data_IF_869735519133
#
_entry.id   IF_869735519133
#
_cell.length_a   1.000
_cell.length_b   1.000
_cell.length_c   1.000
_cell.angle_alpha   90.00
_cell.angle_beta   90.00
_cell.angle_gamma   90.00
#
_symmetry.space_group_name_H-M   'P 1'
#
loop_
_entity.id
_entity.type
_entity.pdbx_description
1 polymer ?
#
# COMPACT_ATOMS: atom_id res chain seq x y z
N UNK A 1 2.98 -35.72 -39.98
CA UNK A 1 3.79 -35.37 -38.48
C UNK A 1 2.82 -33.72 -38.27
N UNK A 2 1.92 -33.92 -37.01
CA UNK A 2 1.07 -32.73 -37.06
C UNK A 2 2.01 -32.38 -35.55
N UNK A 3 2.16 -30.72 -35.62
CA UNK A 3 3.06 -29.82 -34.50
C UNK A 3 1.51 -29.55 -33.71
N UNK A 4 1.29 -29.90 -32.81
CA UNK A 4 0.15 -29.87 -31.47
C UNK A 4 0.64 -28.10 -31.26
N UNK A 5 0.04 -27.64 -31.70
CA UNK A 5 -0.43 -25.80 -31.42
C UNK A 5 -0.54 -26.08 -30.13
N UNK A 6 0.46 -25.61 -28.63
CA UNK A 6 0.38 -25.72 -27.62
C UNK A 6 0.09 -24.08 -27.30
N UNK A 7 -1.59 -23.49 -27.23
CA UNK A 7 -1.22 -22.13 -26.70
C UNK A 7 -0.84 -21.72 -25.62
N UNK A 8 0.00 -20.77 -25.60
CA UNK A 8 0.96 -20.18 -24.10
C UNK A 8 -0.03 -19.97 -23.43
N UNK A 9 0.38 -19.60 -22.39
CA UNK A 9 -0.39 -19.02 -20.92
C UNK A 9 -1.16 -17.76 -21.44
N UNK A 10 -2.39 -17.69 -21.16
CA UNK A 10 -2.42 -16.39 -21.80
C UNK A 10 -2.43 -15.58 -20.29
N UNK A 11 -1.50 -14.88 -19.99
CA UNK A 11 -1.21 -13.93 -18.61
C UNK A 11 -2.71 -13.26 -18.58
N UNK A 12 -3.69 -13.72 -17.39
CA UNK A 12 -4.72 -13.25 -17.18
C UNK A 12 -4.47 -11.56 -16.88
N UNK A 13 -5.04 -11.03 -18.20
CA UNK A 13 -4.91 -9.35 -17.32
C UNK A 13 -5.96 -9.26 -16.27
N UNK A 14 -4.36 -9.16 -15.19
CA UNK A 14 -4.70 -8.82 -13.79
C UNK A 14 -5.22 -7.11 -14.27
N UNK A 15 -6.75 -7.63 -14.01
CA UNK A 15 -7.50 -6.62 -14.01
C UNK A 15 -6.67 -5.18 -12.74
N UNK A 16 -7.33 -4.35 -13.33
CA UNK A 16 -6.71 -3.05 -12.31
C UNK A 16 -7.87 -3.49 -10.81
N UNK A 17 -7.27 -3.98 -9.81
CA UNK A 17 -7.98 -4.29 -8.51
C UNK A 17 -7.56 -2.65 -8.35
N UNK A 18 -8.43 -1.99 -8.38
CA UNK A 18 -9.34 -0.97 -6.96
C UNK A 18 -8.92 -1.38 -5.99
N UNK A 19 -7.55 -1.23 -5.59
CA UNK A 19 -6.65 -1.37 -4.20
C UNK A 19 -7.31 -0.29 -3.48
N UNK A 20 -9.00 0.12 -3.69
CA UNK A 20 -9.19 1.61 -2.94
C UNK A 20 -9.79 1.07 -1.60
N UNK A 21 -9.79 -0.71 -0.78
CA UNK A 21 -10.45 -1.14 -0.57
C UNK A 21 -9.94 -1.03 0.91
N UNK A 22 -8.62 -0.47 1.39
CA UNK A 22 -8.68 -0.62 2.31
C UNK A 22 -8.11 1.30 3.26
N UNK A 23 -9.78 1.89 2.92
CA UNK A 23 -9.61 3.51 3.22
C UNK A 23 -10.71 3.27 4.13
N UNK A 24 -10.62 1.58 5.06
CA UNK A 24 -11.36 1.80 6.36
C UNK A 24 -10.00 2.18 7.64
N UNK A 25 -11.16 2.26 8.65
CA UNK A 25 -10.38 2.26 10.05
C UNK A 25 -9.83 1.06 10.27
N UNK A 26 -7.81 0.89 11.04
CA UNK A 26 -7.13 -0.28 11.08
C UNK A 26 -7.32 -0.64 12.35
N UNK A 27 -8.68 0.08 12.95
CA UNK A 27 -8.89 -0.46 14.34
C UNK A 27 -7.74 0.27 15.53
N UNK A 28 -6.51 0.46 15.27
CA UNK A 28 -6.12 1.15 15.70
C UNK A 28 -5.56 2.82 15.47
N UNK A 29 -6.37 3.73 16.95
CA UNK A 29 -6.19 5.08 16.61
C UNK A 29 -4.88 5.88 16.36
N UNK A 30 -3.98 5.11 16.91
CA UNK A 30 -2.70 5.62 16.60
C UNK A 30 -2.05 5.43 15.32
N UNK A 31 -2.42 3.98 14.53
CA UNK A 31 -2.24 3.75 13.50
C UNK A 31 -2.91 4.79 12.08
N UNK A 32 -4.38 4.75 12.53
CA UNK A 32 -5.05 5.36 11.88
C UNK A 32 -4.79 7.03 11.60
N UNK A 33 -4.10 7.60 12.64
CA UNK A 33 -4.05 8.53 12.84
C UNK A 33 -2.56 8.89 11.86
N UNK A 34 -1.48 7.64 12.05
CA UNK A 34 -0.17 8.20 11.15
C UNK A 34 -0.79 8.01 9.92
N UNK A 35 -1.63 7.26 9.26
CA UNK A 35 -2.43 6.69 7.82
C UNK A 35 -3.11 8.48 7.46
N UNK A 36 -3.43 8.78 8.05
CA UNK A 36 -3.94 9.91 7.79
C UNK A 36 -3.17 11.07 7.36
N UNK A 37 -1.79 11.36 7.71
CA UNK A 37 -0.44 11.84 6.84
C UNK A 37 -0.30 11.67 5.16
N UNK A 38 -1.10 10.41 4.88
CA UNK A 38 -0.70 9.69 3.07
C UNK A 38 -1.61 10.16 2.29
N UNK A 39 -3.19 10.92 3.07
CA UNK A 39 -3.89 11.46 2.28
C UNK A 39 -3.94 12.94 1.81
N UNK A 40 -3.92 12.70 0.48
CA UNK A 40 -3.43 13.63 -1.09
C UNK A 40 -1.70 13.85 -1.32
N UNK A 41 -1.18 12.58 -0.75
CA UNK A 41 0.16 12.96 -1.07
C UNK A 41 0.75 12.74 -2.36
N UNK A 42 -0.35 12.11 -3.31
CA UNK A 42 -0.16 12.33 -4.75
C UNK A 42 -0.09 13.29 -5.28
N UNK A 43 -0.74 14.63 -4.74
CA UNK A 43 -1.10 16.25 -5.76
C UNK A 43 0.55 16.72 -4.77
N UNK A 44 1.64 16.02 -4.31
CA UNK A 44 2.69 16.45 -3.77
C UNK A 44 3.54 15.83 -4.39
N UNK A 45 4.93 16.95 -4.65
CA UNK A 45 6.13 16.99 -5.19
C UNK A 45 6.37 15.42 -4.78
N UNK A 46 7.03 14.87 -5.38
CA UNK A 46 8.07 13.10 -5.18
C UNK A 46 8.95 13.29 -3.87
N UNK A 47 9.76 14.43 -4.10
CA UNK A 47 10.22 14.75 -2.44
C UNK A 47 9.89 14.77 -1.31
N UNK A 48 8.46 15.36 -1.21
CA UNK A 48 7.99 15.23 -0.19
C UNK A 48 7.39 13.88 0.38
N UNK A 49 7.27 12.81 -0.77
CA UNK A 49 6.27 11.90 -0.29
C UNK A 49 7.39 10.99 0.87
N UNK A 50 9.09 11.44 0.41
CA UNK A 50 10.03 10.37 1.21
C UNK A 50 9.85 10.75 2.37
N UNK A 51 9.90 11.82 2.66
CA UNK A 51 9.78 12.58 4.09
C UNK A 51 8.24 12.26 4.91
N UNK A 52 7.01 12.28 4.16
CA UNK A 52 5.67 12.05 4.43
C UNK A 52 5.85 10.46 5.07
N UNK A 53 6.02 9.46 3.98
CA UNK A 53 6.19 7.67 4.15
C UNK A 53 7.27 7.30 5.37
N UNK A 54 8.70 8.20 5.78
CA UNK A 54 9.62 8.41 6.27
C UNK A 54 9.00 8.41 8.29
N UNK A 55 8.09 9.59 8.38
CA UNK A 55 7.17 9.80 9.04
C UNK A 55 6.37 8.88 9.47
N UNK A 56 5.34 8.23 8.67
CA UNK A 56 4.28 6.96 8.92
C UNK A 56 5.26 5.97 9.22
N UNK A 57 6.27 5.58 8.96
CA UNK A 57 6.99 4.42 9.25
C UNK A 57 7.49 4.66 10.74
N UNK A 58 8.39 5.61 11.38
CA UNK A 58 8.54 5.95 12.58
C UNK A 58 7.01 5.91 13.60
N UNK A 59 6.02 6.30 12.93
CA UNK A 59 4.83 6.18 13.78
C UNK A 59 4.57 4.77 14.05
N UNK A 60 4.44 4.16 12.82
CA UNK A 60 3.77 2.41 13.25
C UNK A 60 5.12 1.79 13.49
N UNK A 61 6.20 2.23 13.88
CA UNK A 61 7.44 1.63 14.47
C UNK A 61 7.34 1.46 16.50
N UNK A 62 7.51 2.67 16.70
CA UNK A 62 6.87 3.33 17.86
C UNK A 62 5.92 2.83 18.30
N UNK A 63 4.52 2.52 17.91
CA UNK A 63 3.28 1.69 17.92
C UNK A 63 3.64 -0.02 17.87
N UNK A 64 4.26 -0.28 17.32
CA UNK A 64 4.74 -1.53 17.57
C UNK A 64 5.84 -2.05 18.75
N UNK A 65 6.54 -1.25 19.41
CA UNK A 65 7.18 -1.12 20.27
C UNK A 65 6.33 -1.00 21.17
N UNK A 66 5.60 -0.21 21.41
CA UNK A 66 4.26 -0.14 22.88
C UNK A 66 3.84 -1.30 22.54
N UNK A 67 3.23 -1.85 21.50
CA UNK A 67 2.75 -3.26 21.85
C UNK A 67 3.54 -4.17 22.03
N UNK A 68 4.69 -4.31 22.39
CA UNK A 68 5.62 -5.50 22.48
C UNK A 68 6.14 -5.14 24.13
N UNK A 69 5.75 -4.52 24.81
CA UNK A 69 6.16 -3.74 26.18
C UNK A 69 5.17 -4.67 26.79
#
# INVERSE_FOLDING_TARGET
MSEGVVPGPRVRASEPVDDASHTGPTGDDAVDEALTALVGIEQQPLRAHVAVFDAVHGALQDRLADAEA
#
